data_IF_606086673686
#
_entry.id   IF_606086673686
#
_cell.length_a   1.000
_cell.length_b   1.000
_cell.length_c   1.000
_cell.angle_alpha   90.00
_cell.angle_beta   90.00
_cell.angle_gamma   90.00
#
_symmetry.space_group_name_H-M   'P 1'
#
loop_
_entity.id
_entity.type
_entity.pdbx_description
1 polymer ?
#
# COMPACT_ATOMS: atom_id res chain seq x y z
N UNK A 1 32.40 59.20 15.98
CA UNK A 1 31.83 60.92 15.88
C UNK A 1 31.00 61.80 15.96
N UNK A 2 30.47 62.50 17.26
CA UNK A 2 29.16 63.13 16.02
C UNK A 2 29.52 64.27 15.58
N UNK A 3 28.86 64.87 14.86
CA UNK A 3 28.95 66.25 13.94
C UNK A 3 27.25 67.03 13.79
N UNK A 4 27.60 68.21 14.10
CA UNK A 4 25.94 69.10 14.23
C UNK A 4 26.11 70.42 13.18
N UNK A 5 25.54 69.94 12.40
CA UNK A 5 25.13 70.60 10.84
C UNK A 5 24.25 71.87 11.35
N UNK A 6 24.95 73.37 11.05
CA UNK A 6 24.21 74.44 11.92
C UNK A 6 24.50 75.38 10.39
N UNK A 7 23.85 76.60 10.65
CA UNK A 7 24.83 78.01 9.82
C UNK A 7 25.56 78.35 10.73
N UNK A 8 25.42 78.49 11.94
CA UNK A 8 26.89 79.35 12.54
C UNK A 8 27.34 78.47 13.54
N UNK A 9 28.56 79.10 14.07
CA UNK A 9 29.53 77.80 14.85
C UNK A 9 29.14 78.22 16.19
N UNK A 10 28.71 77.41 17.25
CA UNK A 10 27.89 77.21 18.01
C UNK A 10 28.96 76.70 19.44
N UNK A 11 29.71 77.40 20.03
CA UNK A 11 30.41 76.63 21.35
C UNK A 11 29.93 75.38 22.08
N UNK A 12 28.75 75.59 22.18
CA UNK A 12 28.20 74.80 23.36
C UNK A 12 28.03 73.16 22.82
N UNK A 13 28.34 73.35 21.47
CA UNK A 13 28.37 71.87 20.63
C UNK A 13 29.63 71.22 21.01
N UNK A 14 30.73 72.06 20.95
CA UNK A 14 32.13 71.87 21.04
C UNK A 14 32.57 71.36 22.38
N UNK A 15 32.10 71.91 23.56
CA UNK A 15 31.94 72.00 24.84
C UNK A 15 31.43 70.52 25.17
N UNK A 16 30.68 69.99 24.40
CA UNK A 16 29.63 68.10 24.78
C UNK A 16 30.60 67.40 23.65
N UNK A 17 31.69 67.80 22.98
CA UNK A 17 32.10 66.95 22.44
C UNK A 17 32.49 66.55 20.74
N UNK A 18 31.20 67.51 20.55
CA UNK A 18 30.88 67.41 19.13
C UNK A 18 31.98 68.52 18.41
N UNK A 19 31.73 68.08 16.91
CA UNK A 19 31.93 68.92 16.04
C UNK A 19 31.00 69.60 15.41
N UNK A 20 31.12 70.88 14.85
CA UNK A 20 30.31 72.14 14.40
C UNK A 20 30.35 71.76 12.62
N UNK A 21 29.40 71.61 11.60
CA UNK A 21 29.32 71.94 10.34
C UNK A 21 28.66 73.27 9.60
N UNK A 22 29.44 73.71 8.92
CA UNK A 22 28.90 75.12 8.92
C UNK A 22 28.75 75.54 7.24
N UNK A 23 29.08 74.34 6.42
CA UNK A 23 29.31 74.44 4.94
C UNK A 23 28.76 73.24 4.32
N UNK A 24 28.37 72.80 2.76
CA UNK A 24 28.02 71.54 2.60
C UNK A 24 29.32 70.99 2.21
N UNK A 25 30.45 71.37 1.84
CA UNK A 25 31.45 70.87 1.90
C UNK A 25 32.12 70.28 3.01
N UNK A 26 31.82 70.91 4.27
CA UNK A 26 32.73 70.53 5.29
C UNK A 26 31.03 69.24 5.55
N UNK A 27 30.20 68.98 5.47
CA UNK A 27 29.16 67.78 5.06
C UNK A 27 29.43 66.68 4.55
N UNK A 28 30.25 66.87 3.40
CA UNK A 28 30.36 65.94 2.34
C UNK A 28 31.79 65.47 2.98
N UNK A 29 32.81 66.18 3.49
CA UNK A 29 34.16 65.75 4.43
C UNK A 29 33.51 64.63 5.30
N UNK A 30 32.45 65.11 6.17
CA UNK A 30 31.63 64.19 7.03
C UNK A 30 31.67 62.99 7.48
N UNK A 31 30.85 62.91 6.10
CA UNK A 31 29.96 61.91 5.84
C UNK A 31 30.95 60.79 5.21
N UNK A 32 32.49 60.92 4.48
CA UNK A 32 33.29 60.00 3.93
C UNK A 32 34.17 59.53 5.34
N UNK A 33 34.45 60.72 6.26
CA UNK A 33 35.24 60.28 7.33
C UNK A 33 34.85 59.13 8.28
N UNK A 34 35.74 58.10 7.98
CA UNK A 34 35.16 56.51 8.78
C UNK A 34 34.82 56.40 10.34
N UNK A 35 35.10 57.44 11.10
CA UNK A 35 35.09 57.66 12.60
C UNK A 35 33.66 58.10 12.80
N UNK A 36 32.44 58.43 11.56
CA UNK A 36 31.87 59.66 11.72
C UNK A 36 30.25 58.46 11.92
N UNK A 37 29.85 58.45 13.03
CA UNK A 37 28.68 57.90 13.93
C UNK A 37 27.42 58.39 13.53
N UNK A 38 27.47 59.57 13.42
CA UNK A 38 25.69 59.88 13.72
C UNK A 38 26.24 62.10 12.86
N UNK A 39 25.22 62.44 11.84
CA UNK A 39 25.28 63.73 11.52
C UNK A 39 23.74 64.46 11.71
N UNK A 40 23.90 65.45 12.82
CA UNK A 40 22.69 66.05 12.90
C UNK A 40 22.45 67.41 12.49
N UNK A 41 21.48 67.10 11.48
CA UNK A 41 21.60 68.32 10.27
C UNK A 41 20.08 69.02 11.09
N UNK A 42 20.57 70.18 11.24
CA UNK A 42 19.20 71.01 12.06
C UNK A 42 18.53 72.22 11.00
N UNK A 43 17.47 72.99 11.31
CA UNK A 43 16.34 73.33 10.60
C UNK A 43 16.73 74.01 9.54
N UNK A 44 17.76 75.08 10.34
CA UNK A 44 18.05 76.20 9.37
C UNK A 44 19.62 76.04 8.19
N UNK A 45 20.65 74.83 8.49
CA UNK A 45 21.53 74.20 7.93
C UNK A 45 20.81 73.70 6.23
N UNK A 46 19.31 72.94 7.08
CA UNK A 46 18.24 72.32 5.62
C UNK A 46 18.09 72.87 5.03
N UNK A 47 17.01 74.30 5.71
CA UNK A 47 16.27 74.89 4.60
C UNK A 47 17.43 75.92 3.51
N UNK A 48 18.48 76.55 4.06
CA UNK A 48 19.52 77.16 3.46
C UNK A 48 20.02 76.51 2.40
N UNK A 49 20.63 75.43 2.24
CA UNK A 49 21.08 74.51 1.51
C UNK A 49 20.59 73.20 0.57
N UNK A 50 19.35 72.59 1.08
CA UNK A 50 18.90 71.72 0.34
C UNK A 50 17.15 71.77 0.07
N UNK A 51 17.22 71.86 -1.28
CA UNK A 51 15.20 71.31 -1.25
C UNK A 51 14.73 70.08 -0.26
N UNK A 52 13.63 70.03 -0.56
CA UNK A 52 12.98 68.69 0.23
C UNK A 52 13.10 67.38 -0.59
N UNK A 53 13.49 67.50 -1.79
CA UNK A 53 13.71 66.28 -2.39
C UNK A 53 15.24 66.12 -2.62
N UNK A 54 15.84 67.19 -2.39
CA UNK A 54 17.62 67.48 -2.56
C UNK A 54 17.97 66.21 -1.13
N UNK A 55 17.31 66.59 0.13
CA UNK A 55 17.25 65.87 1.49
C UNK A 55 17.00 64.84 1.53
N UNK A 56 16.04 64.26 0.64
CA UNK A 56 15.31 62.69 1.12
C UNK A 56 16.62 62.26 0.36
N UNK A 57 16.75 62.36 -0.72
CA UNK A 57 18.07 61.96 -1.78
C UNK A 57 19.25 61.67 -1.10
N UNK A 58 19.74 62.65 -0.51
CA UNK A 58 20.91 62.93 0.16
C UNK A 58 21.11 62.10 1.41
N UNK A 59 19.55 61.79 2.45
CA UNK A 59 19.79 60.64 3.39
C UNK A 59 19.67 59.42 2.90
N UNK A 60 19.10 59.09 1.46
CA UNK A 60 19.17 57.65 1.21
C UNK A 60 20.59 57.55 0.89
N UNK A 61 21.14 58.37 0.15
CA UNK A 61 22.27 57.80 -0.83
C UNK A 61 23.29 58.19 0.69
N UNK A 62 23.45 58.89 1.45
CA UNK A 62 24.28 59.08 2.51
C UNK A 62 24.70 57.17 3.39
N UNK A 63 23.82 56.80 3.29
CA UNK A 63 23.69 55.58 3.18
C UNK A 63 24.60 54.48 3.13
N UNK A 64 24.37 55.10 1.69
CA UNK A 64 25.13 53.98 0.30
C UNK A 64 27.01 54.53 0.71
N UNK A 65 26.95 55.83 0.84
CA UNK A 65 28.57 56.14 1.27
C UNK A 65 29.03 55.38 2.30
N UNK A 66 28.26 55.38 3.50
CA UNK A 66 28.80 55.63 4.97
C UNK A 66 28.07 54.67 5.50
N UNK A 67 27.70 53.54 5.40
CA UNK A 67 26.80 52.59 6.15
C UNK A 67 26.53 52.77 7.80
N UNK A 68 27.65 53.30 8.33
CA UNK A 68 27.43 53.52 9.80
C UNK A 68 27.32 54.39 10.21
N UNK A 69 26.83 55.56 9.28
CA UNK A 69 27.07 57.02 9.86
C UNK A 69 25.25 56.97 10.20
N UNK A 70 24.63 58.01 11.22
CA UNK A 70 23.31 58.18 11.16
C UNK A 70 22.65 59.31 11.01
N UNK A 71 22.08 59.42 9.42
CA UNK A 71 21.47 61.20 9.61
C UNK A 71 20.47 61.27 10.22
N UNK A 72 20.33 61.95 11.29
CA UNK A 72 19.29 62.57 11.98
C UNK A 72 18.77 64.40 11.61
N UNK A 73 17.59 64.16 10.69
CA UNK A 73 17.01 65.64 10.39
C UNK A 73 15.89 65.63 11.38
N UNK A 74 15.93 67.25 11.61
CA UNK A 74 14.51 67.45 12.37
C UNK A 74 12.89 67.17 11.69
N UNK A 75 12.26 66.81 12.08
CA UNK A 75 10.94 66.08 11.77
C UNK A 75 10.16 67.06 11.24
N UNK A 76 10.05 67.97 11.03
CA UNK A 76 9.42 68.83 10.21
C UNK A 76 9.36 68.96 8.57
N UNK A 77 10.54 68.61 8.52
CA UNK A 77 10.98 68.59 6.79
C UNK A 77 9.99 67.67 5.70
N UNK A 78 10.00 66.27 6.34
CA UNK A 78 9.45 65.47 5.89
C UNK A 78 7.86 65.39 5.46
N UNK A 79 7.14 66.20 5.42
CA UNK A 79 5.67 66.50 5.55
C UNK A 79 4.89 67.42 4.41
N UNK A 80 5.71 68.05 3.49
CA UNK A 80 5.88 68.63 2.43
C UNK A 80 4.95 67.97 1.65
N UNK A 81 5.09 66.52 1.00
CA UNK A 81 4.76 66.38 -0.38
C UNK A 81 2.73 65.80 0.39
N UNK A 82 2.71 65.52 1.43
CA UNK A 82 1.45 65.33 1.90
C UNK A 82 0.02 66.30 1.91
N UNK A 83 1.00 67.70 2.33
CA UNK A 83 0.33 68.54 2.33
C UNK A 83 -0.11 69.67 0.93
N UNK A 84 1.30 69.04 0.14
CA UNK A 84 0.63 70.05 -1.11
C UNK A 84 -0.46 69.22 -2.45
N UNK A 85 -0.37 67.66 -2.14
CA UNK A 85 -1.45 67.10 -2.79
C UNK A 85 -3.09 67.69 -2.24
N UNK A 86 -3.20 67.11 -0.95
CA UNK A 86 -3.89 67.97 -0.38
C UNK A 86 -4.77 69.06 -1.02
N UNK A 87 -3.33 69.95 -1.16
CA UNK A 87 -4.03 71.37 -1.85
C UNK A 87 -4.62 71.77 -2.85
N UNK A 88 -4.05 70.55 -3.99
CA UNK A 88 -4.99 70.24 -4.93
C UNK A 88 -6.35 69.58 -5.04
N UNK A 89 -6.50 68.85 -3.65
CA UNK A 89 -7.95 68.44 -3.97
C UNK A 89 -8.79 69.63 -3.10
N UNK A 90 -8.60 71.05 -3.10
CA UNK A 90 -9.06 71.86 -2.28
C UNK A 90 -9.33 73.30 -3.40
N UNK A 91 -9.30 72.79 -4.39
CA UNK A 91 -9.48 74.03 -5.96
C UNK A 91 -10.46 73.20 -6.49
N UNK A 92 -12.05 74.33 -6.49
CA UNK A 92 -13.10 73.89 -6.97
C UNK A 92 -13.43 74.49 -8.32
N UNK A 93 -12.14 75.25 -9.06
CA UNK A 93 -12.59 75.50 -9.98
C UNK A 93 -11.36 75.97 -10.95
N UNK A 94 -11.69 75.51 -12.24
CA UNK A 94 -10.43 75.77 -13.41
C UNK A 94 -9.65 77.33 -12.81
N UNK A 95 -10.26 78.46 -12.76
CA UNK A 95 -9.54 79.46 -12.67
C UNK A 95 -9.16 79.69 -11.19
N UNK A 96 -9.47 78.77 -10.16
CA UNK A 96 -8.18 78.55 -9.31
C UNK A 96 -6.94 77.87 -9.36
N UNK A 97 -6.97 77.16 -10.11
CA UNK A 97 -5.95 76.05 -10.65
C UNK A 97 -4.91 77.21 -11.24
N UNK A 98 -5.92 77.45 -12.32
CA UNK A 98 -5.07 78.73 -13.20
C UNK A 98 -3.87 79.68 -12.62
N UNK A 99 -4.58 80.50 -11.24
CA UNK A 99 -4.38 81.17 -10.25
C UNK A 99 -3.10 80.73 -9.38
N UNK A 100 -3.40 79.62 -9.07
CA UNK A 100 -2.05 78.88 -8.52
C UNK A 100 -0.87 78.33 -9.48
N UNK A 101 -1.26 77.96 -10.54
CA UNK A 101 -0.53 77.44 -11.41
C UNK A 101 0.99 78.86 -11.67
N UNK A 102 0.12 80.22 -11.57
CA UNK A 102 0.74 81.64 -12.00
C UNK A 102 1.66 81.79 -10.75
N UNK A 103 0.79 81.70 -9.67
CA UNK A 103 1.58 81.99 -8.78
C UNK A 103 2.92 81.41 -7.77
N UNK A 104 2.78 80.03 -8.29
CA UNK A 104 3.19 78.86 -7.68
C UNK A 104 3.87 78.04 -9.05
N UNK A 105 4.43 78.38 -9.67
CA UNK A 105 4.32 77.64 -11.37
C UNK A 105 5.64 75.94 -10.81
N UNK A 106 6.15 76.59 -10.36
CA UNK A 106 7.36 75.19 -9.98
C UNK A 106 6.50 74.26 -8.77
N UNK A 107 5.89 74.53 -7.53
CA UNK A 107 5.67 73.60 -7.09
C UNK A 107 4.65 72.82 -7.38
N UNK A 108 3.42 73.73 -8.21
CA UNK A 108 2.52 73.34 -8.89
C UNK A 108 2.34 72.05 -10.04
N UNK A 109 4.20 72.74 -10.92
CA UNK A 109 4.36 71.35 -11.84
C UNK A 109 4.51 69.99 -11.21
N UNK A 110 5.71 70.39 -10.12
CA UNK A 110 5.95 69.11 -8.96
C UNK A 110 5.20 68.46 -8.73
N UNK A 111 4.19 68.87 -7.76
CA UNK A 111 2.74 68.02 -7.42
C UNK A 111 2.09 67.27 -8.85
N UNK A 112 2.28 68.40 -10.06
CA UNK A 112 1.42 67.49 -11.00
C UNK A 112 2.77 66.32 -11.62
N UNK A 113 4.10 66.31 -11.54
CA UNK A 113 4.76 65.13 -12.30
C UNK A 113 4.73 63.82 -10.99
N UNK A 114 4.56 64.21 -9.49
CA UNK A 114 4.58 63.25 -8.93
C UNK A 114 3.19 62.80 -8.67
N UNK A 115 2.09 63.26 -9.18
CA UNK A 115 0.47 62.89 -9.46
C UNK A 115 0.95 62.04 -10.65
N UNK A 116 1.28 62.24 -11.65
CA UNK A 116 1.61 61.42 -13.32
C UNK A 116 2.27 60.05 -13.03
N UNK A 117 3.56 60.19 -12.17
CA UNK A 117 4.00 59.09 -11.68
C UNK A 117 3.84 58.21 -10.76
N UNK A 118 2.90 58.69 -10.06
CA UNK A 118 1.89 57.92 -8.95
C UNK A 118 1.33 57.07 -9.91
N UNK A 119 0.61 58.03 -10.72
CA UNK A 119 -0.02 57.35 -11.14
C UNK A 119 -0.23 56.04 -12.60
N UNK A 120 1.36 56.29 -13.26
CA UNK A 120 1.98 55.30 -14.23
C UNK A 120 1.93 54.34 -13.42
N UNK A 121 2.66 54.71 -11.90
CA UNK A 121 3.36 53.26 -10.82
C UNK A 121 1.92 52.42 -10.54
N UNK A 122 1.12 52.96 -10.15
CA UNK A 122 0.11 52.54 -9.74
C UNK A 122 -0.86 51.50 -10.81
N UNK A 123 -1.00 52.34 -12.01
CA UNK A 123 -1.27 51.78 -12.79
C UNK A 123 -0.42 49.93 -13.29
N UNK A 124 0.67 50.54 -13.45
CA UNK A 124 1.59 49.36 -13.67
C UNK A 124 1.43 48.57 -12.61
N UNK A 125 1.53 48.52 -11.56
CA UNK A 125 0.88 47.65 -10.05
C UNK A 125 0.10 46.97 -10.17
N UNK A 126 -1.06 47.42 -10.78
CA UNK A 126 -2.55 47.32 -10.58
C UNK A 126 -2.46 46.08 -11.72
N UNK A 127 -2.26 46.22 -12.84
CA UNK A 127 -1.72 45.44 -14.27
C UNK A 127 -1.03 44.11 -14.39
N UNK A 128 0.36 44.13 -13.08
CA UNK A 128 0.70 43.30 -12.52
C UNK A 128 0.09 42.40 -11.26
N UNK A 129 -0.66 43.25 -10.64
CA UNK A 129 -1.80 42.48 -9.69
C UNK A 129 -2.42 41.59 -9.76
N UNK A 130 -3.38 42.43 -11.11
CA UNK A 130 -4.58 41.63 -12.09
C UNK A 130 -4.15 40.63 -12.87
N UNK A 131 -2.67 40.41 -13.01
CA UNK A 131 -2.13 39.25 -13.70
C UNK A 131 -1.64 38.25 -12.93
N UNK A 132 -1.50 38.26 -11.41
CA UNK A 132 -1.20 37.04 -10.33
C UNK A 132 -2.63 36.84 -10.08
N UNK A 133 -3.71 38.08 -9.85
CA UNK A 133 -4.90 37.14 -9.57
C UNK A 133 -5.60 36.36 -10.83
N UNK A 134 -5.43 36.37 -11.87
CA UNK A 134 -5.95 35.43 -12.92
C UNK A 134 -4.95 34.09 -12.93
N UNK A 135 -3.36 34.07 -12.33
CA UNK A 135 -2.45 32.92 -12.37
C UNK A 135 -3.18 32.14 -11.15
N UNK A 136 -3.26 32.67 -9.92
CA UNK A 136 -3.72 32.62 -8.47
C UNK A 136 -5.28 31.61 -8.59
N UNK A 137 -5.97 32.53 -9.59
CA UNK A 137 -7.43 31.93 -9.88
C UNK A 137 -7.33 29.95 -10.69
N UNK A 138 -6.45 30.43 -11.19
CA UNK A 138 -6.42 29.05 -12.23
C UNK A 138 -5.46 27.99 -11.28
N UNK A 139 -4.42 28.72 -10.87
CA UNK A 139 -4.04 27.22 -9.94
C UNK A 139 -5.15 26.86 -8.62
N UNK A 140 -6.05 27.84 -8.27
CA UNK A 140 -6.88 27.57 -7.28
C UNK A 140 -7.96 26.57 -8.02
N UNK A 141 -8.40 26.50 -9.07
CA UNK A 141 -8.93 25.48 -10.27
C UNK A 141 -8.29 24.64 -10.39
N UNK A 142 -7.41 24.34 -10.44
CA UNK A 142 -6.02 23.15 -10.85
C UNK A 142 -6.20 22.21 -9.08
N UNK A 143 -5.95 23.16 -8.41
CA UNK A 143 -6.12 22.86 -6.77
C UNK A 143 -7.68 21.25 -6.60
N UNK A 144 -8.25 22.46 -6.91
CA UNK A 144 -9.78 21.77 -6.20
C UNK A 144 -9.90 20.79 -7.26
N UNK A 145 -9.52 20.82 -8.64
CA UNK A 145 -9.86 19.30 -9.11
C UNK A 145 -8.68 18.07 -8.73
N UNK A 146 -7.55 18.66 -8.68
CA UNK A 146 -6.66 17.50 -8.03
C UNK A 146 -7.68 16.93 -6.65
N UNK A 147 -7.91 18.21 -5.91
CA UNK A 147 -8.55 17.19 -4.12
C UNK A 147 -9.94 16.51 -4.81
N UNK A 148 -10.37 17.16 -5.89
CA UNK A 148 -11.56 16.03 -5.58
C UNK A 148 -11.16 14.74 -6.46
N UNK A 149 -10.05 14.87 -7.19
CA UNK A 149 -9.59 13.43 -7.94
C UNK A 149 -8.74 12.88 -6.90
N UNK A 150 -8.14 13.53 -5.60
CA UNK A 150 -7.89 12.41 -4.88
C UNK A 150 -8.86 12.22 -3.79
N UNK A 151 -9.84 12.69 -3.50
CA UNK A 151 -10.81 12.17 -2.32
C UNK A 151 -11.85 10.82 -3.44
N UNK A 152 -12.10 11.09 -4.87
CA UNK A 152 -12.24 9.85 -5.35
C UNK A 152 -11.67 8.83 -4.99
N UNK A 153 -10.34 9.02 -5.37
CA UNK A 153 -8.98 7.79 -5.01
C UNK A 153 -9.09 7.25 -3.58
N UNK A 154 -9.17 8.04 -2.81
CA UNK A 154 -9.40 7.63 -1.45
C UNK A 154 -10.63 6.82 -1.18
N UNK A 155 -11.60 7.49 -1.63
CA UNK A 155 -12.70 6.69 -1.30
C UNK A 155 -13.16 5.00 -1.74
N UNK A 156 -12.61 4.73 -3.23
CA UNK A 156 -12.35 3.55 -3.67
C UNK A 156 -11.36 2.91 -2.53
N UNK A 157 -10.16 3.63 -2.26
CA UNK A 157 -9.11 2.79 -1.59
C UNK A 157 -9.54 2.45 0.09
N UNK A 158 -10.67 3.21 0.94
CA UNK A 158 -11.22 2.61 1.78
C UNK A 158 -12.62 1.22 1.16
N UNK A 159 -12.92 1.28 0.39
CA UNK A 159 -13.88 0.29 -0.08
C UNK A 159 -13.11 -0.88 -0.14
N UNK A 160 -11.73 -0.76 -1.07
CA UNK A 160 -11.30 -1.95 -1.29
C UNK A 160 -11.04 -2.59 0.51
N UNK A 161 -9.95 -1.54 1.03
CA UNK A 161 -9.87 -2.04 2.49
C UNK A 161 -10.94 -2.85 3.02
N UNK A 162 -11.91 -2.50 3.45
CA UNK A 162 -12.96 -2.70 4.02
C UNK A 162 -13.46 -4.45 3.12
N UNK A 163 -13.32 -4.36 2.30
CA UNK A 163 -13.67 -5.46 1.00
C UNK A 163 -12.23 -6.78 1.59
N UNK A 164 -11.34 -6.20 1.85
CA UNK A 164 -10.06 -7.42 2.23
C UNK A 164 -10.16 -7.34 3.63
N UNK A 165 -10.62 -6.45 4.67
CA UNK A 165 -10.58 -6.84 6.20
C UNK A 165 -12.17 -7.89 6.12
N UNK A 166 -12.99 -7.89 6.14
CA UNK A 166 -14.20 -8.80 5.85
C UNK A 166 -13.65 -9.89 5.08
N UNK A 167 -13.07 -10.28 4.18
CA UNK A 167 -12.21 -11.72 3.69
C UNK A 167 -11.51 -11.89 5.04
N UNK A 168 -10.56 -11.14 5.19
CA UNK A 168 -9.30 -11.75 6.43
C UNK A 168 -10.15 -12.13 7.37
N UNK A 169 -11.18 -11.18 8.08
CA UNK A 169 -11.94 -11.89 9.43
C UNK A 169 -13.04 -12.89 8.73
N UNK A 170 -13.29 -13.39 7.46
CA UNK A 170 -13.84 -14.56 7.45
C UNK A 170 -12.85 -15.74 7.24
N UNK A 171 -11.77 -15.47 6.87
CA UNK A 171 -10.49 -16.42 7.03
C UNK A 171 -10.05 -16.57 8.20
N UNK A 172 -9.83 -15.82 9.21
CA UNK A 172 -9.20 -15.66 10.50
C UNK A 172 -10.29 -16.22 11.27
N UNK A 173 -12.07 -15.76 11.04
CA UNK A 173 -13.27 -17.09 11.75
C UNK A 173 -13.14 -18.65 10.98
N UNK A 174 -12.80 -18.88 9.84
CA UNK A 174 -12.55 -20.20 9.81
C UNK A 174 -11.22 -21.16 10.70
N UNK A 175 -10.00 -20.20 10.28
CA UNK A 175 -8.96 -20.70 10.80
C UNK A 175 -9.02 -20.81 12.33
N UNK A 176 -10.00 -19.61 13.25
CA UNK A 176 -9.92 -19.96 14.51
C UNK A 176 -11.16 -20.74 14.78
N UNK A 177 -11.95 -20.95 14.29
CA UNK A 177 -13.25 -22.40 14.25
C UNK A 177 -12.65 -23.81 14.11
N UNK A 178 -11.13 -23.31 12.95
CA UNK A 178 -10.27 -25.01 13.02
C UNK A 178 -9.14 -24.95 14.05
N UNK A 179 -8.99 -24.25 14.65
CA UNK A 179 -8.03 -24.47 15.52
C UNK A 179 -8.66 -24.62 17.51
N UNK A 180 -9.94 -24.24 17.62
CA UNK A 180 -10.48 -23.82 19.28
C UNK A 180 -11.84 -24.36 18.85
N UNK A 181 -12.06 -25.74 19.40
CA UNK A 181 -12.96 -26.46 19.88
C UNK A 181 -13.12 -27.69 19.21
N UNK A 182 -13.53 -28.76 20.01
CA UNK A 182 -13.96 -30.09 19.71
C UNK A 182 -14.35 -30.62 18.68
N UNK A 183 -13.57 -31.98 17.97
CA UNK A 183 -13.80 -32.56 16.53
C UNK A 183 -14.98 -32.57 16.41
N UNK A 184 -15.46 -31.63 15.24
CA UNK A 184 -17.16 -31.45 15.45
C UNK A 184 -18.11 -32.88 14.57
N UNK A 185 -18.09 -33.71 15.24
CA UNK A 185 -18.69 -35.16 14.08
C UNK A 185 -19.75 -34.46 13.00
N UNK A 186 -19.86 -33.78 13.03
CA UNK A 186 -20.52 -33.40 11.27
C UNK A 186 -19.83 -33.18 10.63
N UNK A 187 -18.15 -33.13 10.77
CA UNK A 187 -16.96 -33.28 9.30
C UNK A 187 -16.98 -34.49 8.90
N UNK A 188 -17.24 -35.53 9.84
CA UNK A 188 -16.86 -36.72 9.25
C UNK A 188 -18.25 -37.00 8.46
N UNK A 189 -18.00 -37.49 7.66
CA UNK A 189 -19.01 -37.96 6.47
C UNK A 189 -19.41 -39.38 6.69
N UNK A 190 -20.53 -39.47 7.53
CA UNK A 190 -21.37 -40.73 8.15
C UNK A 190 -22.29 -40.98 6.83
N UNK A 191 -21.68 -42.01 5.83
CA UNK A 191 -22.38 -42.84 4.59
C UNK A 191 -23.59 -43.49 4.91
N UNK A 192 -23.93 -43.13 6.21
CA UNK A 192 -25.25 -44.01 6.19
C UNK A 192 -26.64 -43.40 5.32
N UNK A 193 -26.72 -44.11 4.05
CA UNK A 193 -27.71 -44.08 3.06
C UNK A 193 -27.46 -42.93 2.08
N UNK A 194 -25.88 -42.25 2.00
CA UNK A 194 -25.29 -41.53 0.97
C UNK A 194 -24.69 -41.85 -0.56
N UNK A 195 -23.89 -43.56 0.14
CA UNK A 195 -23.02 -43.77 -1.13
C UNK A 195 -23.93 -44.60 -2.05
N UNK A 196 -23.60 -44.52 -3.42
CA UNK A 196 -24.02 -45.33 -4.36
C UNK A 196 -23.05 -46.14 -5.14
N UNK A 197 -21.83 -46.52 -4.23
CA UNK A 197 -20.54 -47.05 -4.53
C UNK A 197 -21.17 -48.84 -4.17
N UNK A 198 -20.80 -49.96 -4.55
CA UNK A 198 -21.63 -51.41 -4.03
C UNK A 198 -20.41 -51.03 -2.24
N UNK A 199 -19.28 -51.05 -2.66
CA UNK A 199 -17.68 -50.98 -1.74
C UNK A 199 -17.21 -49.68 -1.70
N UNK A 200 -16.62 -49.61 -0.25
CA UNK A 200 -15.67 -48.19 -0.67
C UNK A 200 -14.23 -48.90 0.20
N UNK A 201 -13.37 -49.51 -0.73
CA UNK A 201 -12.02 -49.91 0.28
C UNK A 201 -10.95 -48.11 0.55
N UNK A 202 -11.07 -48.26 1.74
CA UNK A 202 -10.43 -46.98 2.93
C UNK A 202 -9.14 -47.55 3.14
N UNK A 203 -7.88 -47.14 2.82
CA UNK A 203 -7.18 -47.67 3.65
C UNK A 203 -6.54 -46.39 4.25
N UNK A 204 -6.06 -46.03 5.52
CA UNK A 204 -5.81 -44.88 6.36
C UNK A 204 -4.13 -45.48 6.46
N UNK A 205 -3.53 -44.42 5.96
CA UNK A 205 -1.93 -44.11 6.72
C UNK A 205 -1.80 -43.72 8.32
N UNK A 206 -1.38 -44.96 9.11
CA UNK A 206 -1.07 -44.21 10.66
C UNK A 206 0.67 -43.99 10.15
N UNK A 207 1.38 -44.92 9.77
CA UNK A 207 2.51 -44.60 9.30
C UNK A 207 2.99 -45.24 8.15
N UNK A 208 4.13 -44.65 7.52
CA UNK A 208 4.47 -44.62 5.75
C UNK A 208 4.72 -46.27 5.85
N UNK A 209 4.16 -47.03 4.53
CA UNK A 209 4.86 -48.23 3.99
C UNK A 209 5.43 -48.11 2.72
N UNK A 210 6.05 -48.45 2.28
CA UNK A 210 6.58 -48.93 0.99
C UNK A 210 5.26 -49.32 -0.15
N UNK A 211 5.97 -48.98 -1.53
CA UNK A 211 5.26 -49.61 -2.82
C UNK A 211 3.50 -49.67 -2.26
N UNK A 212 2.83 -48.82 -0.96
CA UNK A 212 1.22 -48.70 -1.13
C UNK A 212 0.67 -48.31 -2.63
N UNK A 213 1.38 -46.65 -3.27
CA UNK A 213 0.99 -46.31 -4.32
C UNK A 213 1.50 -47.13 -5.68
N UNK A 214 1.92 -48.05 -5.64
CA UNK A 214 2.28 -49.03 -6.81
C UNK A 214 1.21 -50.14 -6.78
N UNK A 215 1.15 -50.40 -5.29
CA UNK A 215 -0.01 -51.57 -4.85
C UNK A 215 -1.14 -50.86 -5.25
N UNK A 216 -2.12 -49.71 -5.01
CA UNK A 216 -3.36 -49.27 -5.51
C UNK A 216 -3.22 -49.24 -6.98
N UNK A 217 -2.30 -48.53 -7.63
CA UNK A 217 -2.63 -48.41 -9.41
C UNK A 217 -2.49 -49.98 -10.08
N UNK A 218 -1.99 -51.01 -9.49
CA UNK A 218 -2.13 -51.95 -10.11
C UNK A 218 -3.86 -53.03 -9.48
N UNK A 219 -3.99 -52.95 -8.24
CA UNK A 219 -5.27 -53.28 -7.36
C UNK A 219 -6.08 -52.73 -8.69
N UNK A 220 -6.28 -51.56 -9.30
CA UNK A 220 -7.01 -50.88 -10.15
C UNK A 220 -7.07 -51.54 -11.25
N UNK A 221 -5.91 -51.65 -12.05
CA UNK A 221 -5.84 -52.16 -13.47
C UNK A 221 -5.93 -53.55 -13.65
N UNK A 222 -6.04 -54.31 -12.22
CA UNK A 222 -6.56 -55.84 -11.93
C UNK A 222 -8.11 -55.93 -11.84
N UNK A 223 -8.68 -55.14 -11.24
CA UNK A 223 -10.06 -55.15 -11.22
C UNK A 223 -10.82 -54.11 -12.55
N UNK A 224 -10.23 -53.59 -13.02
CA UNK A 224 -10.49 -53.28 -14.70
C UNK A 224 -10.57 -54.58 -15.28
N UNK A 225 -9.23 -54.81 -15.73
CA UNK A 225 -9.12 -55.94 -16.59
C UNK A 225 -9.13 -57.09 -16.20
N UNK A 226 -9.26 -57.74 -15.27
CA UNK A 226 -9.26 -59.00 -14.88
C UNK A 226 -11.17 -59.58 -14.64
N UNK A 227 -11.60 -58.16 -13.92
CA UNK A 227 -12.58 -58.43 -12.78
C UNK A 227 -13.91 -57.66 -13.98
N UNK A 228 -13.25 -56.93 -14.73
CA UNK A 228 -14.42 -55.94 -15.81
C UNK A 228 -15.38 -55.00 -14.98
N UNK A 229 -14.60 -55.13 -13.69
CA UNK A 229 -14.80 -53.78 -12.60
C UNK A 229 -14.24 -52.71 -12.84
N UNK A 230 -14.70 -51.30 -13.12
CA UNK A 230 -14.10 -50.12 -12.98
C UNK A 230 -14.01 -49.85 -11.67
N UNK A 231 -12.80 -49.39 -11.15
CA UNK A 231 -12.64 -49.02 -9.62
C UNK A 231 -12.51 -47.12 -9.51
N UNK A 232 -12.76 -46.82 -8.77
CA UNK A 232 -12.22 -45.12 -8.79
C UNK A 232 -11.52 -44.92 -7.81
N UNK A 233 -10.46 -43.98 -7.57
CA UNK A 233 -9.13 -43.95 -6.92
C UNK A 233 -9.30 -41.88 -6.56
N UNK A 234 -9.41 -42.23 -5.28
CA UNK A 234 -9.06 -41.15 -4.55
C UNK A 234 -7.87 -40.81 -3.52
N UNK A 235 -6.80 -39.99 -3.39
CA UNK A 235 -6.22 -39.75 -2.87
C UNK A 235 -5.84 -38.66 -1.51
N UNK A 236 -6.20 -38.36 -0.53
CA UNK A 236 -6.60 -37.43 0.52
C UNK A 236 -4.52 -37.58 0.87
N UNK A 237 -3.97 -35.98 0.16
CA UNK A 237 -2.80 -35.67 0.79
C UNK A 237 -3.41 -34.34 2.42
N UNK A 238 -1.73 -34.69 2.61
CA UNK A 238 -2.09 -33.50 3.98
C UNK A 238 -2.32 -32.25 3.65
N UNK A 239 -3.11 -31.23 4.37
CA UNK A 239 -3.66 -29.68 4.19
C UNK A 239 -2.56 -29.13 3.75
N UNK A 240 -2.76 -28.83 2.70
CA UNK A 240 -1.56 -27.70 1.80
C UNK A 240 -0.44 -28.46 1.02
N UNK A 241 -0.73 -29.71 0.92
CA UNK A 241 0.05 -30.74 0.08
C UNK A 241 -0.13 -30.51 -1.45
N UNK A 242 -0.39 -29.35 -2.12
CA UNK A 242 -0.52 -29.22 -3.52
C UNK A 242 0.05 -29.84 -4.28
N UNK A 243 1.72 -29.92 -4.53
CA UNK A 243 2.57 -30.36 -4.95
C UNK A 243 2.66 -31.96 -4.89
N UNK A 244 2.14 -32.86 -4.28
CA UNK A 244 1.75 -34.02 -3.92
C UNK A 244 1.30 -34.47 -5.68
N UNK A 245 0.31 -33.73 -6.33
CA UNK A 245 0.05 -34.46 -7.34
C UNK A 245 1.23 -34.78 -8.69
N UNK A 246 2.64 -34.62 -8.23
CA UNK A 246 3.53 -35.25 -8.90
C UNK A 246 3.54 -36.47 -8.98
N UNK A 247 3.31 -37.05 -7.63
CA UNK A 247 3.61 -38.27 -7.59
C UNK A 247 2.00 -39.48 -7.85
N UNK A 248 1.14 -38.43 -8.42
CA UNK A 248 -0.17 -39.32 -8.96
C UNK A 248 -0.62 -39.34 -10.36
N UNK A 249 0.39 -39.36 -11.46
CA UNK A 249 0.14 -39.08 -13.06
C UNK A 249 -0.96 -39.57 -13.43
N UNK A 250 -1.90 -38.81 -14.23
CA UNK A 250 -3.52 -39.00 -14.09
C UNK A 250 -4.77 -38.79 -13.00
N UNK A 251 -4.25 -38.38 -11.99
CA UNK A 251 -5.09 -37.82 -11.05
C UNK A 251 -5.53 -36.54 -11.23
N UNK A 252 -7.04 -35.69 -11.21
CA UNK A 252 -6.95 -34.94 -11.03
C UNK A 252 -7.07 -34.02 -9.88
N UNK A 253 -6.39 -32.53 -9.56
CA UNK A 253 -6.59 -31.62 -8.46
C UNK A 253 -7.46 -31.53 -8.09
N UNK A 254 -7.59 -31.30 -6.42
CA UNK A 254 -9.55 -31.19 -6.21
C UNK A 254 -9.54 -30.16 -6.15
N UNK A 255 -8.62 -29.11 -6.42
CA UNK A 255 -8.43 -27.21 -6.34
C UNK A 255 -8.74 -26.64 -7.75
N UNK A 256 -8.35 -27.97 -8.98
CA UNK A 256 -8.77 -27.78 -10.10
C UNK A 256 -9.43 -28.65 -10.59
N UNK A 257 -11.21 -28.76 -10.07
CA UNK A 257 -11.40 -29.42 -11.15
C UNK A 257 -12.83 -29.00 -11.93
N UNK A 258 -13.02 -29.21 -12.88
CA UNK A 258 -14.30 -28.98 -13.37
C UNK A 258 -15.43 -29.67 -13.06
N UNK A 259 -16.69 -29.45 -13.53
CA UNK A 259 -18.04 -30.26 -13.31
C UNK A 259 -17.93 -32.02 -13.46
N UNK A 260 -17.24 -31.67 -14.75
CA UNK A 260 -17.63 -33.08 -15.52
C UNK A 260 -16.01 -34.05 -14.74
N UNK A 261 -15.00 -33.55 -14.84
CA UNK A 261 -13.95 -34.11 -13.96
C UNK A 261 -14.47 -34.52 -13.01
N UNK A 262 -14.73 -33.90 -11.58
CA UNK A 262 -15.05 -34.46 -10.63
C UNK A 262 -15.91 -35.43 -10.55
N UNK A 263 -16.84 -35.76 -10.94
CA UNK A 263 -17.94 -37.10 -11.79
C UNK A 263 -16.78 -38.17 -11.79
N UNK A 264 -15.82 -38.04 -13.11
CA UNK A 264 -15.40 -39.00 -14.12
C UNK A 264 -13.91 -39.85 -13.67
N UNK A 265 -13.17 -38.44 -13.33
CA UNK A 265 -11.86 -38.77 -12.94
C UNK A 265 -11.31 -39.16 -11.64
N UNK A 266 -10.47 -39.70 -11.80
CA UNK A 266 -9.38 -40.04 -10.03
C UNK A 266 -9.32 -38.52 -9.61
N UNK A 267 -9.26 -38.87 -8.30
CA UNK A 267 -8.82 -37.20 -7.40
C UNK A 267 -7.64 -37.78 -6.84
N UNK A 268 -6.81 -36.64 -7.02
CA UNK A 268 -5.64 -35.71 -5.92
C UNK A 268 -6.48 -34.53 -4.76
N UNK A 269 -6.76 -35.10 -3.53
CA UNK A 269 -7.31 -34.10 -2.95
C UNK A 269 -6.29 -33.84 -1.18
N UNK A 270 -6.09 -32.71 -1.89
CA UNK A 270 -4.84 -31.70 -0.45
C UNK A 270 -5.57 -31.37 0.68
N UNK A 271 -5.51 -31.86 1.67
CA UNK A 271 -6.23 -31.97 3.16
C UNK A 271 -7.74 -32.72 2.64
N UNK A 272 -8.50 -33.18 3.49
CA UNK A 272 -10.24 -33.49 3.56
C UNK A 272 -11.10 -32.27 3.47
N UNK A 273 -12.11 -33.11 1.94
CA UNK A 273 -12.75 -31.43 1.73
C UNK A 273 -14.21 -32.30 1.69
N UNK A 274 -15.07 -31.93 2.41
CA UNK A 274 -16.16 -32.51 3.02
C UNK A 274 -17.07 -32.64 1.16
N UNK A 275 -17.62 -31.34 0.93
CA UNK A 275 -18.35 -30.93 -0.44
C UNK A 275 -17.85 -31.78 -1.16
N UNK A 276 -16.31 -31.85 -1.58
CA UNK A 276 -16.29 -32.77 -2.99
C UNK A 276 -16.24 -33.95 -2.36
N UNK A 277 -15.92 -34.58 -1.26
CA UNK A 277 -16.36 -36.28 -0.93
C UNK A 277 -17.80 -36.55 -1.32
N UNK A 278 -18.63 -35.97 -0.34
CA UNK A 278 -19.97 -35.97 -0.76
C UNK A 278 -20.27 -36.09 -2.12
N UNK A 279 -19.61 -35.40 -3.14
CA UNK A 279 -19.99 -35.13 -4.31
C UNK A 279 -19.58 -36.56 -4.98
N UNK A 280 -18.48 -36.60 -4.71
CA UNK A 280 -18.07 -38.19 -5.32
C UNK A 280 -18.72 -39.61 -4.90
N UNK A 281 -19.02 -39.61 -3.58
CA UNK A 281 -19.86 -40.59 -2.75
C UNK A 281 -21.48 -40.65 -3.17
N UNK A 282 -22.25 -39.50 -4.22
CA UNK A 282 -22.99 -39.48 -5.05
C UNK A 282 -23.00 -40.59 -6.32
N UNK A 283 -21.83 -41.11 -6.94
CA UNK A 283 -21.35 -42.17 -7.72
C UNK A 283 -22.11 -41.80 -9.51
N UNK A 284 -22.07 -40.77 -9.85
CA UNK A 284 -22.84 -40.61 -10.82
C UNK A 284 -22.42 -41.64 -12.48
N UNK A 285 -21.19 -41.80 -12.31
CA UNK A 285 -20.39 -42.95 -13.18
C UNK A 285 -20.86 -44.11 -12.95
N UNK A 286 -21.60 -44.40 -11.57
CA UNK A 286 -22.46 -45.96 -11.89
C UNK A 286 -20.73 -46.87 -11.69
N UNK A 287 -20.10 -46.69 -10.84
CA UNK A 287 -18.60 -46.94 -11.20
C UNK A 287 -18.87 -48.14 -9.34
N UNK A 288 -18.57 -49.66 -9.59
CA UNK A 288 -18.78 -50.17 -8.69
C UNK A 288 -18.30 -49.91 -7.46
N UNK A 289 -16.68 -49.23 -7.62
CA UNK A 289 -15.77 -49.69 -6.08
C UNK A 289 -14.95 -48.22 -6.25
N UNK A 290 -14.77 -47.38 -5.06
CA UNK A 290 -14.14 -46.47 -4.43
C UNK A 290 -12.81 -47.03 -3.86
N UNK A 291 -11.60 -46.55 -4.18
CA UNK A 291 -10.57 -46.94 -3.68
C UNK A 291 -9.97 -45.41 -2.81
N UNK A 292 -9.94 -45.18 -1.59
CA UNK A 292 -9.76 -43.95 -0.96
C UNK A 292 -8.57 -44.40 0.02
N UNK A 293 -7.13 -43.85 -0.42
CA UNK A 293 -5.51 -43.83 0.36
C UNK A 293 -5.82 -42.16 1.51
N UNK A 294 -6.15 -42.39 2.03
CA UNK A 294 -6.15 -41.60 3.32
C UNK A 294 -4.86 -41.24 4.01
N UNK A 295 -4.03 -39.76 3.50
CA UNK A 295 -2.63 -40.19 3.56
C UNK A 295 -2.73 -38.90 4.87
N UNK A 296 -3.89 -38.24 5.18
CA UNK A 296 -4.08 -37.14 6.08
C UNK A 296 -3.27 -37.50 7.90
N UNK A 297 -2.64 -36.73 8.28
CA UNK A 297 -2.52 -37.47 9.50
C UNK A 297 -3.45 -36.82 10.74
N UNK A 298 -4.62 -37.13 10.38
CA UNK A 298 -5.69 -37.36 11.33
C UNK A 298 -5.47 -38.88 11.72
N UNK A 299 -6.19 -38.93 13.28
CA UNK A 299 -6.16 -40.55 13.45
C UNK A 299 -7.14 -41.59 12.76
N UNK A 300 -8.20 -40.84 12.81
CA UNK A 300 -9.40 -41.71 12.50
C UNK A 300 -9.64 -41.35 10.94
N UNK A 301 -9.95 -42.05 10.32
CA UNK A 301 -10.77 -42.56 8.94
C UNK A 301 -11.97 -41.22 8.99
N UNK A 302 -12.03 -40.66 7.73
CA UNK A 302 -12.74 -39.25 7.65
C UNK A 302 -14.05 -39.60 6.94
N UNK A 303 -14.44 -41.29 6.79
CA UNK A 303 -15.08 -41.63 6.00
C UNK A 303 -15.84 -43.12 6.80
N UNK A 304 -17.09 -42.63 7.26
CA UNK A 304 -17.47 -43.80 8.06
C UNK A 304 -19.04 -44.37 7.91
N UNK A 305 -18.94 -45.70 7.59
CA UNK A 305 -20.29 -46.54 7.29
C UNK A 305 -19.89 -47.79 7.30
N UNK A 306 -21.25 -48.31 6.83
CA UNK A 306 -21.19 -50.29 6.69
C UNK A 306 -20.77 -50.69 5.38
N UNK A 307 -20.81 -49.84 4.58
CA UNK A 307 -20.35 -50.18 3.02
C UNK A 307 -18.72 -49.82 2.47
N UNK A 308 -18.01 -49.82 4.13
CA UNK A 308 -16.72 -49.18 3.95
C UNK A 308 -15.64 -50.09 4.17
N UNK A 309 -14.26 -50.61 3.65
CA UNK A 309 -13.95 -51.53 4.26
C UNK A 309 -12.69 -51.29 4.71
N UNK A 310 -11.98 -50.72 6.04
CA UNK A 310 -10.94 -50.15 6.45
C UNK A 310 -9.69 -51.06 6.83
N UNK A 311 -8.76 -50.34 5.44
CA UNK A 311 -7.50 -51.64 5.77
C UNK A 311 -6.88 -49.89 6.66
N UNK A 312 -5.37 -50.75 7.14
CA UNK A 312 -4.67 -49.72 7.75
C UNK A 312 -2.91 -49.71 7.26
N UNK A 313 -2.46 -48.42 7.11
CA UNK A 313 -0.75 -48.81 7.09
C UNK A 313 -0.22 -48.59 8.43
N UNK A 314 1.07 -49.11 8.06
CA UNK A 314 1.44 -48.89 9.52
C UNK A 314 3.12 -50.06 9.25
N UNK A 315 3.95 -49.41 9.73
CA UNK A 315 5.48 -49.10 9.08
C UNK A 315 5.82 -50.40 10.48
N UNK A 316 5.78 -50.09 11.53
CA UNK A 316 5.71 -50.76 12.79
C UNK A 316 4.13 -51.45 13.29
N UNK A 317 4.45 -52.26 13.86
CA UNK A 317 3.38 -53.19 14.32
C UNK A 317 2.47 -52.72 15.89
N UNK A 318 4.04 -52.41 16.81
CA UNK A 318 3.45 -51.67 17.88
C UNK A 318 2.86 -50.10 17.88
N UNK A 319 2.76 -49.26 16.34
CA UNK A 319 1.93 -48.20 16.16
C UNK A 319 -0.10 -48.99 16.24
N UNK A 320 -0.16 -50.28 16.40
CA UNK A 320 -1.35 -50.68 16.31
C UNK A 320 -1.84 -50.46 17.48
N UNK A 321 -1.72 -49.25 18.41
CA UNK A 321 -2.50 -49.05 19.88
C UNK A 321 -4.07 -49.53 20.35
N UNK A 322 -4.58 -49.45 19.06
CA UNK A 322 -6.09 -50.13 18.74
C UNK A 322 -6.58 -51.34 18.33
N UNK A 323 -5.19 -52.53 18.58
CA UNK A 323 -5.21 -53.80 18.31
C UNK A 323 -6.32 -54.15 17.31
N UNK A 324 -6.17 -53.67 16.02
CA UNK A 324 -6.51 -54.28 14.81
C UNK A 324 -6.26 -55.50 14.55
N UNK A 325 -7.49 -55.98 13.59
CA UNK A 325 -6.71 -57.12 13.49
C UNK A 325 -5.86 -57.55 12.29
N UNK A 326 -4.81 -57.75 12.53
CA UNK A 326 -3.73 -58.40 11.57
C UNK A 326 -3.83 -58.56 9.98
N UNK A 327 -5.19 -58.45 9.44
CA UNK A 327 -5.57 -59.18 8.05
C UNK A 327 -5.94 -57.80 7.83
N UNK A 328 -5.96 -56.62 8.73
CA UNK A 328 -6.61 -55.17 7.81
C UNK A 328 -5.66 -54.22 7.97
N UNK A 329 -3.87 -54.80 8.50
CA UNK A 329 -2.67 -53.86 8.57
C UNK A 329 -2.12 -54.52 7.01
N UNK A 330 -1.44 -53.48 6.56
CA UNK A 330 -0.80 -53.63 5.69
C UNK A 330 1.24 -52.98 6.46
N UNK A 331 1.59 -53.75 6.70
CA UNK A 331 3.10 -53.69 6.88
C UNK A 331 4.18 -54.72 6.58
N UNK A 332 5.58 -54.16 6.92
CA UNK A 332 6.60 -54.68 6.07
C UNK A 332 6.09 -56.63 7.41
N UNK A 333 5.84 -56.58 8.15
CA UNK A 333 5.39 -58.19 8.43
C UNK A 333 4.71 -59.32 7.45
N UNK A 334 5.35 -60.01 7.72
CA UNK A 334 4.71 -61.72 7.17
C UNK A 334 3.34 -62.29 7.60
N UNK A 335 3.17 -61.29 8.91
CA UNK A 335 1.97 -61.86 9.94
C UNK A 335 0.78 -60.90 9.25
N UNK A 336 0.97 -60.25 8.26
CA UNK A 336 0.20 -58.91 8.04
C UNK A 336 -0.07 -58.93 6.33
N UNK A 337 -0.88 -58.04 5.85
CA UNK A 337 -1.04 -57.92 4.86
C UNK A 337 0.36 -57.33 4.15
N UNK A 338 1.75 -58.23 3.73
CA UNK A 338 2.76 -57.93 3.40
C UNK A 338 2.70 -56.93 1.72
N UNK A 339 3.10 -55.71 1.30
CA UNK A 339 3.62 -55.62 0.19
C UNK A 339 4.97 -56.29 -0.61
N UNK A 340 5.28 -57.20 -1.45
CA UNK A 340 6.16 -58.20 -1.79
C UNK A 340 7.02 -56.71 -2.08
N UNK A 341 8.48 -56.92 -2.53
CA UNK A 341 9.64 -55.95 -3.27
C UNK A 341 9.67 -57.36 -4.49
N UNK A 342 9.80 -56.65 -5.59
CA UNK A 342 9.52 -57.56 -7.12
C UNK A 342 10.70 -56.87 -7.40
N UNK A 343 11.66 -57.90 -7.38
CA UNK A 343 12.79 -57.22 -8.04
C UNK A 343 12.84 -57.20 -9.61
N UNK A 344 13.76 -56.19 -10.20
CA UNK A 344 13.75 -56.10 -11.47
C UNK A 344 12.55 -55.22 -12.34
N UNK A 345 11.68 -54.91 -11.26
CA UNK A 345 10.64 -54.89 -11.40
C UNK A 345 10.10 -53.81 -12.46
N UNK A 346 11.37 -52.26 -13.35
CA UNK A 346 11.19 -51.62 -14.28
C UNK A 346 11.64 -52.42 -15.61
N UNK A 347 11.94 -53.89 -15.61
CA UNK A 347 12.74 -54.39 -16.76
C UNK A 347 11.28 -55.14 -16.85
N UNK A 348 10.54 -55.41 -16.09
CA UNK A 348 9.51 -56.50 -16.79
C UNK A 348 8.43 -55.79 -17.69
N UNK A 349 7.92 -56.49 -18.44
CA UNK A 349 6.39 -55.99 -19.19
C UNK A 349 5.44 -55.57 -18.31
N UNK A 350 4.44 -54.95 -18.69
CA UNK A 350 3.48 -54.33 -18.18
C UNK A 350 2.55 -56.24 -17.86
N UNK A 351 2.09 -56.77 -18.49
CA UNK A 351 1.80 -57.93 -18.49
C UNK A 351 2.00 -58.90 -17.36
N UNK A 352 3.42 -58.86 -17.51
CA UNK A 352 4.24 -59.69 -16.12
C UNK A 352 4.14 -59.02 -14.93
N UNK A 353 4.14 -57.25 -15.16
CA UNK A 353 3.42 -56.72 -13.77
C UNK A 353 2.19 -57.17 -13.38
N UNK A 354 0.94 -57.46 -14.15
CA UNK A 354 -0.07 -57.47 -13.41
C UNK A 354 -0.03 -59.13 -13.23
N UNK A 355 0.81 -59.90 -13.65
CA UNK A 355 0.33 -61.07 -13.10
C UNK A 355 1.09 -61.55 -12.13
N UNK A 356 2.31 -61.14 -11.95
CA UNK A 356 2.69 -60.73 -10.55
C UNK A 356 1.79 -60.18 -9.28
N UNK A 357 1.77 -59.06 -9.63
CA UNK A 357 0.68 -58.03 -8.71
C UNK A 357 -0.23 -58.98 -8.33
N UNK A 358 -1.41 -59.42 -9.39
CA UNK A 358 -2.70 -60.49 -8.81
C UNK A 358 -2.33 -61.60 -8.34
N UNK A 359 -1.37 -62.27 -8.44
CA UNK A 359 -0.94 -63.70 -7.76
C UNK A 359 -0.31 -63.07 -6.11
N UNK A 360 -0.44 -61.67 -5.67
CA UNK A 360 0.19 -61.63 -4.51
C UNK A 360 -0.90 -61.99 -3.68
N UNK A 361 -1.02 -62.52 -2.20
CA UNK A 361 -1.92 -62.50 -1.16
C UNK A 361 -2.80 -61.50 -0.57
N UNK A 362 -1.51 -59.92 -0.32
CA UNK A 362 -2.31 -58.71 -0.40
C UNK A 362 -3.90 -58.55 -1.45
N UNK A 363 -3.28 -58.42 -2.75
CA UNK A 363 -4.52 -58.31 -3.79
C UNK A 363 -5.40 -58.86 -3.55
N UNK A 364 -5.47 -60.16 -3.58
CA UNK A 364 -6.01 -61.63 -3.58
C UNK A 364 -7.50 -60.87 -2.19
N UNK A 365 -6.47 -60.94 -1.01
CA UNK A 365 -7.01 -60.22 -0.12
C UNK A 365 -7.93 -59.25 -0.36
N UNK A 366 -7.37 -58.18 -0.43
CA UNK A 366 -8.22 -56.70 -0.68
C UNK A 366 -9.80 -56.91 -1.85
N UNK A 367 -9.13 -57.51 -3.23
CA UNK A 367 -10.29 -58.09 -3.84
C UNK A 367 -11.56 -59.07 -3.00
N UNK A 368 -11.12 -59.63 -2.18
CA UNK A 368 -12.23 -60.50 -0.99
C UNK A 368 -12.17 -59.56 -0.33
N UNK A 369 -12.01 -58.88 0.15
CA UNK A 369 -12.82 -57.72 1.12
C UNK A 369 -13.60 -57.06 0.25
N UNK A 370 -14.03 -56.34 -1.15
CA UNK A 370 -14.62 -55.59 -1.89
C UNK A 370 -15.63 -56.79 -2.05
N UNK A 371 -15.80 -58.11 -2.26
CA UNK A 371 -16.57 -58.85 -3.15
C UNK A 371 -17.35 -59.67 -2.55
N UNK A 372 -16.73 -59.50 -0.93
CA UNK A 372 -18.14 -60.22 0.03
C UNK A 372 -18.82 -59.63 0.82
N UNK A 373 -20.31 -60.16 0.77
CA UNK A 373 -21.30 -60.07 0.79
C UNK A 373 -21.76 -60.36 2.43
#
# INVERSE_FOLDING_TARGET
MIYEALLNYDNDVVIKGNRCITTPQELYQALVYKDTSEIRMHRDFAEAFFTPSGLSDFVQNAQTVNPFCTIVVDADVRDFRLRAIKALDSYTSVEEVIFQLQAHPKEMMEVIKILCGNYMDTYSETLVANNKVSALQLQNSELLRKLSDAKEDNQRILRDKSMVEAQLGMLVGRINYSYEKDIDPSQFIQIEGKSRFTRILYIKERTRVRYVDTLLYYLKEILKTLYGVPAREVVIGPYYSYGGIKLYPGLQPSFDLSYSQLYQSDIYMPGFQPGVMSDILKNPSNVEYLIVLDRCGFEVPHILGDGVEYVYTMSDLEDNFDRLDPRRIISYSRNTLYIPHIEGFNDLSVEDRMVRYSSTKIIKHLIELLEHR
#
